data_IF_607614532831
#
_entry.id   IF_607614532831
#
_cell.length_a   1.000
_cell.length_b   1.000
_cell.length_c   1.000
_cell.angle_alpha   90.00
_cell.angle_beta   90.00
_cell.angle_gamma   90.00
#
_symmetry.space_group_name_H-M   'P 1'
#
loop_
_entity.id
_entity.type
_entity.pdbx_description
1 polymer ?
#
# COMPACT_ATOMS: atom_id res chain seq x y z
N UNK A 1 5.89 -14.02 5.15
CA UNK A 1 5.96 -15.96 4.48
C UNK A 1 6.39 -15.74 3.05
N UNK A 2 7.38 -16.66 3.05
CA UNK A 2 7.78 -17.13 1.68
C UNK A 2 7.67 -18.34 1.77
N UNK A 3 6.73 -18.85 0.52
CA UNK A 3 6.26 -20.14 0.50
C UNK A 3 7.20 -20.18 -1.35
N UNK A 4 6.93 -21.14 -2.19
CA UNK A 4 7.28 -21.20 -3.30
C UNK A 4 5.93 -20.84 -4.14
N UNK A 5 4.78 -20.52 -3.68
CA UNK A 5 3.23 -20.09 -4.59
C UNK A 5 2.79 -18.67 -3.78
N UNK A 6 3.37 -18.45 -2.39
CA UNK A 6 3.06 -17.12 -1.61
C UNK A 6 4.27 -16.27 -0.89
N UNK A 7 4.53 -15.16 -1.70
CA UNK A 7 5.21 -14.28 -0.58
C UNK A 7 4.27 -13.03 -0.22
N UNK A 8 4.61 -13.13 1.22
CA UNK A 8 4.06 -12.15 1.88
C UNK A 8 4.66 -11.49 2.84
N UNK A 9 4.91 -9.98 2.91
CA UNK A 9 4.50 -9.49 2.07
C UNK A 9 4.54 -9.13 0.83
N UNK A 10 3.77 -8.25 -0.11
CA UNK A 10 3.83 -8.57 -1.38
C UNK A 10 5.35 -7.49 -1.90
N UNK A 11 6.42 -8.06 -2.10
CA UNK A 11 7.65 -7.49 -2.42
C UNK A 11 7.65 -6.55 -3.09
N UNK A 12 6.74 -5.55 -4.03
CA UNK A 12 7.09 -4.31 -4.41
C UNK A 12 5.48 -3.51 -4.20
N UNK A 13 5.12 -3.93 -2.92
CA UNK A 13 4.08 -3.24 -2.35
C UNK A 13 3.99 -1.55 -2.37
N UNK A 14 5.21 -1.44 -1.89
CA UNK A 14 5.64 -0.01 -1.00
C UNK A 14 5.58 1.09 -2.40
N UNK A 15 6.28 0.72 -3.55
CA UNK A 15 6.39 1.53 -4.40
C UNK A 15 5.08 1.85 -5.32
N UNK A 16 4.13 1.46 -4.94
CA UNK A 16 3.01 0.89 -5.71
C UNK A 16 1.73 2.19 -5.16
N UNK A 17 1.52 3.30 -5.72
CA UNK A 17 0.49 4.22 -5.49
C UNK A 17 -1.22 3.56 -5.01
N UNK A 18 -1.59 2.58 -6.60
CA UNK A 18 -2.52 1.81 -6.25
C UNK A 18 -2.82 1.12 -5.17
N UNK A 19 -1.66 0.76 -4.47
CA UNK A 19 -1.50 -0.45 -3.02
C UNK A 19 -1.48 0.51 -2.02
N UNK A 20 -0.80 1.16 -1.65
CA UNK A 20 -0.57 2.34 -0.77
C UNK A 20 -1.98 3.68 0.07
N UNK A 21 -1.95 3.92 -1.22
CA UNK A 21 -3.44 4.67 -0.90
C UNK A 21 -4.52 3.94 -0.17
N UNK A 22 -5.24 3.18 -1.48
CA UNK A 22 -6.47 2.23 -0.60
C UNK A 22 -5.97 1.55 1.08
N UNK A 23 -4.68 1.51 1.26
CA UNK A 23 -4.38 0.80 2.17
C UNK A 23 -4.60 1.55 3.43
N UNK A 24 -4.20 2.99 2.95
CA UNK A 24 -4.09 4.27 4.14
C UNK A 24 -5.35 4.73 4.86
N UNK A 25 -6.49 4.45 3.44
CA UNK A 25 -7.77 4.99 3.67
C UNK A 25 -8.36 3.76 4.48
N UNK A 26 -8.50 2.54 4.72
CA UNK A 26 -8.89 1.89 5.90
C UNK A 26 -7.51 1.39 6.91
N UNK A 27 -6.51 1.73 7.07
CA UNK A 27 -5.84 1.32 7.88
C UNK A 27 -4.53 2.49 8.35
N UNK A 28 -4.79 3.66 8.53
CA UNK A 28 -3.72 4.48 8.45
C UNK A 28 -2.44 4.71 8.92
N UNK A 29 -2.76 3.88 10.26
CA UNK A 29 -1.69 3.55 11.60
C UNK A 29 -1.02 2.24 11.20
N UNK A 30 -1.05 1.47 10.29
CA UNK A 30 -0.71 0.43 9.80
C UNK A 30 0.55 0.95 9.74
N UNK A 31 1.59 -0.56 10.53
CA UNK A 31 2.99 -0.68 10.27
C UNK A 31 3.46 -2.28 9.85
N UNK A 32 4.07 -2.03 9.03
CA UNK A 32 4.32 -3.21 8.27
C UNK A 32 5.05 -3.92 8.73
N UNK A 33 5.34 -5.35 8.27
CA UNK A 33 6.11 -6.35 9.38
C UNK A 33 7.58 -6.37 9.52
N UNK A 34 7.99 -5.24 8.66
CA UNK A 34 9.49 -4.45 8.61
C UNK A 34 9.57 -3.11 9.35
N UNK A 35 8.99 -2.74 9.88
CA UNK A 35 8.72 -1.54 11.03
C UNK A 35 8.32 -0.39 10.25
N UNK A 36 8.39 -0.32 9.06
CA UNK A 36 8.07 0.62 8.46
C UNK A 36 6.86 1.11 8.52
N UNK A 37 6.27 2.37 9.03
CA UNK A 37 4.82 2.77 9.01
C UNK A 37 4.42 3.74 7.44
N UNK A 38 3.19 3.08 7.55
CA UNK A 38 2.60 3.56 6.61
C UNK A 38 2.55 4.86 5.65
N UNK A 39 2.71 5.29 6.53
CA UNK A 39 2.66 7.27 6.87
C UNK A 39 3.96 7.40 5.75
N UNK A 40 5.17 7.03 6.33
CA UNK A 40 6.64 7.05 5.60
C UNK A 40 6.86 6.60 4.16
N UNK A 41 5.72 5.44 4.25
CA UNK A 41 6.03 4.36 2.95
C UNK A 41 5.11 5.97 1.65
N UNK A 42 4.21 6.53 2.35
CA UNK A 42 3.37 7.21 1.52
C UNK A 42 4.27 8.59 1.20
N UNK A 43 5.01 8.95 1.88
CA UNK A 43 5.77 10.06 1.81
C UNK A 43 7.27 9.77 0.61
N UNK A 44 6.94 8.26 0.36
CA UNK A 44 7.82 7.79 -0.84
C UNK A 44 7.88 7.70 -1.89
N UNK A 45 6.20 7.82 -2.07
CA UNK A 45 4.97 7.01 -2.98
C UNK A 45 4.34 8.23 -3.42
N UNK A 46 4.61 8.59 -4.46
CA UNK A 46 3.72 10.09 -4.77
C UNK A 46 2.22 9.48 -4.84
N UNK A 47 1.16 10.35 -5.17
CA UNK A 47 -0.30 9.92 -5.70
C UNK A 47 -0.10 10.51 -6.97
N UNK A 48 0.08 9.44 -7.98
CA UNK A 48 0.14 9.96 -9.21
C UNK A 48 -0.55 8.52 -10.06
N UNK A 49 -1.30 8.66 -10.75
CA UNK A 49 -2.23 8.28 -11.91
C UNK A 49 -3.42 7.02 -11.26
N UNK A 50 -3.98 8.27 -10.23
CA UNK A 50 -4.95 7.23 -9.07
C UNK A 50 -6.03 8.41 -9.34
N UNK A 51 -7.19 7.65 -9.78
CA UNK A 51 -8.38 8.09 -10.39
C UNK A 51 -9.74 7.59 -8.71
N UNK A 52 -10.53 8.49 -8.12
CA UNK A 52 -11.32 7.73 -7.49
C UNK A 52 -12.47 7.23 -8.54
N UNK A 53 -12.60 6.11 -8.16
CA UNK A 53 -14.47 5.98 -9.17
C UNK A 53 -15.42 6.88 -8.64
N UNK A 54 -16.55 7.30 -9.54
CA UNK A 54 -17.44 7.78 -8.39
C UNK A 54 -18.61 6.63 -8.08
N UNK A 55 -19.39 7.39 -7.23
CA UNK A 55 -19.80 5.99 -6.32
C UNK A 55 -20.94 5.44 -6.90
N UNK A 56 -21.71 5.58 -8.09
CA UNK A 56 -22.75 4.51 -8.93
C UNK A 56 -21.78 4.24 -10.19
N UNK A 57 -20.69 3.28 -10.12
CA UNK A 57 -20.30 2.68 -11.09
C UNK A 57 -21.42 1.21 -11.52
#
# INVERSE_FOLDING_TARGET
MDEPRLKVPHYHMQARAFVLYPLAELAPELTLADGRELTHLLSECPFTGLERLPANV
#
